data_IF_252267859173
#
_entry.id   IF_252267859173
#
_cell.length_a   1.000
_cell.length_b   1.000
_cell.length_c   1.000
_cell.angle_alpha   90.00
_cell.angle_beta   90.00
_cell.angle_gamma   90.00
#
_symmetry.space_group_name_H-M   'P 1'
#
loop_
_entity.id
_entity.type
_entity.pdbx_description
1 polymer ?
#
# COMPACT_ATOMS: atom_id res chain seq x y z
N UNK A 1 32.68 -17.36 -29.43
CA UNK A 1 32.90 -16.12 -29.62
C UNK A 1 31.55 -15.68 -30.63
N UNK A 2 30.35 -15.60 -30.82
CA UNK A 2 29.65 -14.99 -31.65
C UNK A 2 29.96 -13.69 -32.25
N UNK A 3 29.22 -13.41 -33.91
CA UNK A 3 29.04 -12.30 -34.31
C UNK A 3 27.84 -12.40 -34.80
N UNK A 4 27.79 -10.94 -34.51
CA UNK A 4 26.52 -10.13 -34.23
C UNK A 4 26.45 -9.18 -35.22
N UNK A 5 25.63 -8.63 -36.18
CA UNK A 5 25.27 -7.81 -36.98
C UNK A 5 23.89 -6.64 -36.81
N UNK A 6 24.55 -5.50 -36.58
CA UNK A 6 23.81 -4.33 -36.12
C UNK A 6 23.26 -3.15 -36.96
N UNK A 7 22.17 -3.36 -37.69
CA UNK A 7 21.58 -2.20 -38.88
C UNK A 7 20.73 -0.98 -37.91
N UNK A 8 21.66 -0.11 -37.97
CA UNK A 8 21.06 1.05 -37.09
C UNK A 8 20.59 2.37 -37.45
N UNK A 9 19.56 3.05 -37.01
CA UNK A 9 18.99 3.93 -37.69
C UNK A 9 17.83 4.70 -37.15
N UNK A 10 17.99 5.99 -36.52
CA UNK A 10 16.68 6.86 -35.75
C UNK A 10 17.33 7.08 -34.21
N UNK A 11 16.19 7.66 -32.97
CA UNK A 11 16.21 7.49 -32.35
C UNK A 11 16.20 6.07 -31.08
N UNK A 12 15.69 5.02 -31.44
CA UNK A 12 15.59 4.03 -31.02
C UNK A 12 16.46 3.35 -31.00
N UNK A 13 17.14 3.18 -32.01
CA UNK A 13 18.64 2.17 -32.17
C UNK A 13 19.67 3.44 -31.64
N UNK A 14 20.23 4.16 -31.01
CA UNK A 14 20.72 5.19 -30.69
C UNK A 14 20.60 4.73 -29.24
N UNK A 15 19.02 4.54 -28.69
CA UNK A 15 19.17 4.23 -27.49
C UNK A 15 19.57 2.98 -26.97
N UNK A 16 19.28 2.10 -28.18
CA UNK A 16 19.73 0.42 -28.12
C UNK A 16 21.21 0.01 -28.12
N UNK A 17 22.35 1.31 -29.03
CA UNK A 17 23.35 0.81 -28.77
C UNK A 17 24.19 1.86 -26.94
N UNK A 18 23.46 2.67 -27.07
CA UNK A 18 24.05 3.46 -26.05
C UNK A 18 23.86 2.24 -24.70
N UNK A 19 22.90 1.41 -24.84
CA UNK A 19 22.45 0.35 -23.37
C UNK A 19 23.40 -0.51 -23.97
N UNK A 20 23.78 -1.29 -24.94
CA UNK A 20 24.62 -2.08 -25.27
C UNK A 20 25.86 -1.98 -24.90
N UNK A 21 26.61 -0.27 -25.64
CA UNK A 21 27.73 0.00 -24.91
C UNK A 21 27.96 -0.03 -23.25
N UNK A 22 26.65 0.40 -23.00
CA UNK A 22 26.96 0.67 -20.91
C UNK A 22 26.67 -1.12 -20.22
N UNK A 23 26.13 -1.75 -21.05
CA UNK A 23 25.92 -3.34 -20.46
C UNK A 23 27.02 -4.78 -21.22
N UNK A 24 27.87 -4.16 -21.64
CA UNK A 24 28.94 -4.63 -21.58
C UNK A 24 29.63 -5.46 -20.96
N UNK A 25 29.09 -6.83 -21.22
CA UNK A 25 29.36 -8.16 -20.46
C UNK A 25 29.70 -9.28 -21.46
N UNK A 26 29.74 -9.46 -22.85
CA UNK A 26 30.00 -10.58 -23.52
C UNK A 26 31.54 -10.43 -24.49
N UNK A 27 32.08 -11.84 -25.00
CA UNK A 27 32.95 -12.01 -25.74
C UNK A 27 32.70 -11.97 -26.86
N UNK A 28 31.43 -11.40 -27.44
CA UNK A 28 30.89 -11.28 -29.03
C UNK A 28 31.57 -10.03 -29.17
N UNK A 29 31.83 -10.43 -31.04
CA UNK A 29 32.04 -9.30 -32.06
C UNK A 29 30.75 -8.82 -32.62
N UNK A 30 30.65 -7.50 -32.34
CA UNK A 30 29.65 -6.80 -33.40
C UNK A 30 30.05 -6.06 -34.10
N UNK A 31 29.92 -5.92 -35.43
CA UNK A 31 29.45 -5.44 -36.74
C UNK A 31 28.43 -4.14 -36.97
N UNK A 32 28.27 -2.82 -36.74
CA UNK A 32 27.35 -2.12 -36.33
C UNK A 32 27.32 -1.42 -37.83
N UNK A 33 26.19 -0.98 -38.34
CA UNK A 33 26.10 -0.72 -39.43
C UNK A 33 25.13 0.43 -39.74
N UNK A 34 25.81 1.79 -39.62
CA UNK A 34 24.60 2.76 -39.85
C UNK A 34 24.58 3.70 -40.64
N UNK A 35 23.38 4.80 -40.81
CA UNK A 35 23.61 5.77 -42.13
C UNK A 35 24.20 6.56 -41.96
N UNK A 36 24.12 7.05 -40.67
CA UNK A 36 24.04 8.86 -40.13
C UNK A 36 25.78 8.84 -39.37
N UNK A 37 26.83 9.07 -39.99
CA UNK A 37 28.07 9.11 -38.46
C UNK A 37 27.52 9.34 -37.13
N UNK A 38 26.21 10.09 -37.40
CA UNK A 38 26.27 10.87 -35.75
C UNK A 38 26.19 9.81 -34.95
N UNK A 39 25.63 8.55 -35.21
CA UNK A 39 25.15 7.40 -34.47
C UNK A 39 26.65 6.71 -34.06
N UNK A 40 27.67 7.60 -34.38
CA UNK A 40 29.08 6.46 -34.28
C UNK A 40 29.47 7.54 -32.99
N UNK A 41 29.73 5.82 -31.76
CA UNK A 41 30.25 7.02 -30.68
C UNK A 41 31.46 7.27 -30.75
N UNK A 42 32.51 8.26 -29.78
CA UNK A 42 33.78 8.92 -29.86
C UNK A 42 34.71 7.65 -29.14
N UNK A 43 34.37 6.72 -28.20
CA UNK A 43 34.75 5.60 -27.87
C UNK A 43 33.79 4.16 -27.44
N UNK A 44 34.34 3.51 -28.10
CA UNK A 44 33.73 2.34 -28.27
C UNK A 44 34.99 1.53 -28.34
N UNK A 45 34.80 -0.03 -27.29
CA UNK A 45 35.46 -1.40 -27.40
C UNK A 45 36.23 -1.67 -28.43
N UNK A 46 37.46 -2.46 -28.76
CA UNK A 46 37.71 -3.21 -30.05
C UNK A 46 36.81 -4.27 -30.08
N UNK A 47 35.85 -4.77 -29.64
CA UNK A 47 34.94 -5.98 -30.21
C UNK A 47 34.28 -5.37 -30.93
N UNK A 48 33.99 -4.15 -31.01
CA UNK A 48 32.91 -3.14 -32.19
C UNK A 48 33.85 -2.72 -33.38
N UNK A 49 33.17 -3.01 -34.52
CA UNK A 49 33.45 -2.16 -35.85
C UNK A 49 32.01 -1.33 -36.10
N UNK A 50 32.48 -0.13 -36.74
CA UNK A 50 31.44 0.68 -37.35
C UNK A 50 32.12 0.66 -38.81
N UNK A 51 30.50 0.80 -39.63
CA UNK A 51 30.58 1.12 -40.83
C UNK A 51 29.20 2.07 -41.29
N UNK A 52 29.62 2.98 -42.18
CA UNK A 52 28.59 4.39 -42.67
C UNK A 52 28.34 3.87 -43.76
N UNK A 53 27.58 3.51 -44.11
CA UNK A 53 26.56 3.20 -45.54
C UNK A 53 24.75 2.86 -45.36
N UNK A 54 24.40 2.98 -46.24
CA UNK A 54 22.91 2.88 -46.74
C UNK A 54 23.27 1.11 -46.98
N UNK A 55 22.47 0.32 -45.75
CA UNK A 55 22.39 -1.00 -45.85
C UNK A 55 21.47 -1.78 -46.53
N UNK A 56 20.63 -1.14 -47.57
CA UNK A 56 19.86 -1.21 -48.73
C UNK A 56 21.00 -1.75 -49.70
N UNK A 57 21.86 -1.59 -49.57
CA UNK A 57 23.05 -1.70 -50.85
C UNK A 57 23.66 -3.19 -50.92
N UNK A 58 22.53 -3.98 -51.30
CA UNK A 58 23.17 -5.89 -51.17
C UNK A 58 24.55 -5.49 -51.65
N UNK A 59 24.78 -5.34 -52.68
CA UNK A 59 26.47 -5.13 -52.59
C UNK A 59 27.75 -4.91 -51.57
N UNK A 60 27.64 -3.65 -50.96
CA UNK A 60 27.87 -3.49 -49.51
C UNK A 60 27.83 -3.65 -48.55
N UNK A 61 26.31 -4.16 -48.02
CA UNK A 61 26.09 -5.27 -47.03
C UNK A 61 26.53 -6.66 -46.93
N UNK A 62 27.05 -7.27 -48.24
CA UNK A 62 27.47 -8.42 -48.58
C UNK A 62 29.31 -8.23 -48.27
N UNK A 63 29.75 -7.36 -48.25
CA UNK A 63 31.45 -7.00 -47.69
C UNK A 63 31.44 -7.11 -46.42
N UNK A 64 30.39 -6.79 -45.65
CA UNK A 64 30.80 -6.59 -44.01
C UNK A 64 30.14 -7.31 -43.41
N UNK A 65 29.11 -8.14 -43.57
CA UNK A 65 28.25 -9.06 -43.22
C UNK A 65 28.45 -10.17 -43.81
N UNK A 66 29.29 -11.73 -43.02
CA UNK A 66 29.87 -12.78 -43.81
C UNK A 66 28.81 -13.82 -43.25
N UNK A 67 29.23 -14.94 -43.48
CA UNK A 67 28.61 -16.19 -43.00
C UNK A 67 28.62 -16.94 -41.67
N UNK A 68 29.48 -16.21 -40.52
CA UNK A 68 29.78 -16.58 -39.31
C UNK A 68 28.94 -15.58 -38.37
N UNK A 69 28.53 -14.50 -39.00
CA UNK A 69 27.17 -13.86 -38.47
C UNK A 69 26.12 -14.57 -37.82
N UNK A 70 25.98 -14.67 -36.72
CA UNK A 70 24.77 -15.43 -36.29
C UNK A 70 23.27 -14.77 -35.74
N UNK A 71 23.51 -13.38 -35.57
CA UNK A 71 22.22 -12.76 -35.63
C UNK A 71 22.39 -11.16 -35.93
N UNK A 72 21.47 -11.12 -36.59
CA UNK A 72 20.88 -9.21 -37.61
C UNK A 72 20.14 -8.75 -36.89
N UNK A 73 20.68 -7.46 -35.93
CA UNK A 73 19.39 -7.07 -35.87
C UNK A 73 18.80 -6.00 -36.45
N UNK A 74 17.57 -5.45 -36.52
CA UNK A 74 17.23 -3.92 -37.52
C UNK A 74 16.36 -3.32 -36.94
N UNK A 75 16.69 -2.41 -36.29
CA UNK A 75 16.56 -1.38 -35.94
C UNK A 75 16.47 0.13 -36.62
N UNK A 76 15.61 -0.10 -37.60
CA UNK A 76 15.17 1.20 -38.58
C UNK A 76 13.53 1.89 -38.55
N UNK A 77 13.10 3.63 -38.76
CA UNK A 77 12.07 3.93 -38.65
C UNK A 77 11.58 3.69 -39.83
N UNK A 78 12.09 2.98 -41.23
CA UNK A 78 11.62 3.08 -42.40
C UNK A 78 11.03 1.69 -42.87
N UNK A 79 10.22 1.36 -43.34
CA UNK A 79 9.37 0.13 -43.23
C UNK A 79 10.15 -0.81 -44.86
N UNK A 80 10.44 0.07 -45.70
CA UNK A 80 10.69 -0.65 -47.01
C UNK A 80 12.32 -0.82 -47.02
N UNK A 81 13.08 -0.17 -45.62
CA UNK A 81 14.48 -0.06 -45.91
C UNK A 81 14.79 -1.54 -45.04
N UNK A 82 13.65 -1.88 -44.28
CA UNK A 82 13.59 -2.94 -43.38
C UNK A 82 13.42 -4.13 -44.22
N UNK A 83 12.13 -3.79 -45.28
CA UNK A 83 12.26 -5.21 -46.14
C UNK A 83 12.93 -5.39 -47.09
N UNK A 84 14.08 -4.40 -47.75
CA UNK A 84 14.99 -4.49 -48.67
C UNK A 84 15.67 -5.78 -48.12
N UNK A 85 16.31 -4.94 -46.83
CA UNK A 85 17.52 -5.57 -45.76
C UNK A 85 17.15 -7.20 -45.44
N UNK A 86 16.06 -7.03 -45.18
CA UNK A 86 15.23 -8.96 -44.59
C UNK A 86 15.35 -9.44 -45.96
N UNK A 87 14.70 -9.08 -47.43
CA UNK A 87 14.98 -9.99 -48.37
C UNK A 87 16.44 -10.56 -48.54
N UNK A 88 17.54 -9.03 -48.39
CA UNK A 88 19.19 -9.65 -48.89
C UNK A 88 19.32 -10.57 -47.79
N UNK A 89 19.14 -10.44 -46.28
CA UNK A 89 19.57 -11.38 -45.81
C UNK A 89 18.78 -13.00 -45.82
N UNK A 90 17.84 -12.84 -46.34
CA UNK A 90 16.99 -13.98 -46.51
C UNK A 90 17.49 -15.37 -47.85
N UNK A 91 18.09 -14.19 -48.85
CA UNK A 91 18.36 -14.75 -49.48
C UNK A 91 20.02 -15.45 -49.62
N UNK A 92 20.84 -14.43 -48.99
CA UNK A 92 22.39 -14.90 -48.56
C UNK A 92 22.79 -15.36 -47.73
N UNK A 93 21.52 -15.56 -46.21
CA UNK A 93 21.90 -15.41 -45.09
C UNK A 93 21.42 -16.90 -44.63
N UNK A 94 20.90 -17.60 -45.36
CA UNK A 94 19.98 -19.17 -44.52
C UNK A 94 19.86 -19.22 -43.40
N UNK A 95 20.90 -19.13 -42.57
CA UNK A 95 21.13 -19.33 -41.48
C UNK A 95 21.14 -18.77 -40.05
N UNK A 96 21.11 -17.35 -40.49
CA UNK A 96 21.38 -16.11 -39.55
C UNK A 96 19.87 -15.85 -39.04
N UNK A 97 19.87 -15.57 -37.92
CA UNK A 97 18.31 -15.29 -37.28
C UNK A 97 18.45 -14.14 -37.40
N UNK A 98 17.17 -12.91 -37.77
CA UNK A 98 16.97 -11.52 -37.62
C UNK A 98 16.02 -11.22 -36.80
N UNK A 99 16.66 -9.89 -36.08
CA UNK A 99 15.35 -9.26 -35.02
C UNK A 99 15.03 -8.05 -35.71
N UNK A 100 13.64 -7.63 -36.10
CA UNK A 100 13.93 -6.46 -36.44
C UNK A 100 12.51 -5.61 -35.45
N UNK A 101 12.59 -3.93 -35.72
CA UNK A 101 11.81 -3.77 -34.67
C UNK A 101 10.58 -3.15 -35.65
N UNK A 102 9.23 -3.35 -35.19
CA UNK A 102 8.36 -2.86 -36.12
C UNK A 102 7.44 -1.73 -35.25
N UNK A 103 7.07 -0.66 -36.18
CA UNK A 103 6.08 0.14 -35.82
C UNK A 103 4.87 -0.10 -35.76
N UNK A 104 4.79 -0.71 -36.32
CA UNK A 104 3.08 -1.54 -37.11
C UNK A 104 2.86 -2.98 -37.28
N UNK A 105 1.89 -3.75 -37.09
CA UNK A 105 2.23 -5.06 -37.23
C UNK A 105 2.19 -5.51 -38.38
N UNK A 106 3.00 -6.51 -39.11
CA UNK A 106 2.78 -5.95 -40.87
C UNK A 106 2.18 -7.66 -40.67
N UNK A 107 1.13 -7.70 -41.37
CA UNK A 107 0.42 -9.32 -41.51
C UNK A 107 0.92 -9.17 -42.83
N UNK A 108 2.97 -9.41 -43.03
CA UNK A 108 2.91 -9.90 -44.05
C UNK A 108 3.83 -11.19 -44.44
N UNK A 109 3.63 -11.88 -45.38
CA UNK A 109 4.20 -13.39 -45.86
C UNK A 109 5.71 -13.47 -45.59
N UNK A 110 6.93 -12.18 -45.49
CA UNK A 110 8.05 -11.65 -44.69
C UNK A 110 7.89 -12.16 -43.27
N UNK A 111 7.25 -12.35 -42.55
CA UNK A 111 7.11 -12.87 -41.04
C UNK A 111 7.15 -14.29 -41.22
N UNK A 112 6.52 -14.72 -41.71
CA UNK A 112 6.14 -16.25 -42.14
C UNK A 112 7.64 -17.05 -42.01
N UNK A 113 8.50 -17.07 -41.27
CA UNK A 113 9.18 -17.03 -40.49
C UNK A 113 10.08 -17.71 -39.78
N UNK A 114 10.04 -18.59 -39.03
CA UNK A 114 10.63 -18.95 -37.87
C UNK A 114 11.95 -18.52 -37.28
N UNK A 115 12.77 -18.19 -38.16
CA UNK A 115 14.16 -17.32 -38.15
C UNK A 115 13.98 -15.74 -37.48
N UNK A 116 13.06 -15.19 -38.07
CA UNK A 116 12.55 -13.94 -37.80
C UNK A 116 11.90 -13.34 -36.92
N UNK A 117 12.19 -13.16 -35.69
CA UNK A 117 11.78 -11.79 -34.66
C UNK A 117 11.20 -10.82 -34.89
N UNK A 118 9.82 -10.59 -34.77
CA UNK A 118 9.64 -9.03 -34.82
C UNK A 118 9.37 -8.28 -32.90
N UNK A 119 9.84 -7.63 -33.08
CA UNK A 119 9.53 -6.94 -31.90
C UNK A 119 8.99 -5.61 -32.21
N UNK A 120 7.20 -5.56 -31.95
CA UNK A 120 6.03 -4.28 -31.99
C UNK A 120 6.45 -3.24 -31.02
N UNK A 121 7.20 -1.75 -31.29
CA UNK A 121 7.46 -1.33 -30.59
C UNK A 121 6.52 -0.40 -29.98
N UNK A 122 4.99 -0.79 -30.58
CA UNK A 122 3.77 0.20 -30.13
C UNK A 122 3.28 -0.10 -29.00
N UNK A 123 3.53 -2.21 -29.56
CA UNK A 123 2.80 -2.86 -27.75
C UNK A 123 3.48 -3.17 -26.81
N UNK A 124 5.20 -2.98 -26.92
CA UNK A 124 6.24 -2.09 -25.67
C UNK A 124 5.71 -1.86 -25.11
N UNK A 125 5.57 -0.42 -25.86
CA UNK A 125 5.51 0.64 -25.00
C UNK A 125 4.10 0.72 -24.61
N UNK A 126 2.91 0.12 -25.02
CA UNK A 126 1.38 0.67 -24.40
C UNK A 126 1.97 -0.34 -23.36
N UNK A 127 2.19 -2.05 -23.53
CA UNK A 127 2.25 -2.50 -21.91
C UNK A 127 3.14 -2.16 -20.91
N UNK A 128 4.00 -0.96 -21.32
CA UNK A 128 4.70 -0.32 -20.36
C UNK A 128 4.26 0.83 -19.48
N UNK A 129 3.04 1.25 -20.30
CA UNK A 129 1.63 2.27 -19.93
C UNK A 129 1.11 1.29 -19.41
N UNK A 130 0.29 0.02 -19.56
CA UNK A 130 -0.29 -0.58 -18.80
C UNK A 130 0.25 -1.10 -17.68
N UNK A 131 1.26 -1.44 -17.30
CA UNK A 131 2.37 -1.48 -15.66
C UNK A 131 2.21 -0.48 -14.90
N UNK A 132 1.65 0.65 -15.46
CA UNK A 132 2.12 1.75 -14.68
C UNK A 132 0.56 2.39 -14.33
N UNK A 133 -0.74 1.69 -14.87
CA UNK A 133 -1.65 1.79 -14.30
C UNK A 133 -1.80 1.60 -13.01
N UNK A 134 -2.76 2.15 -11.94
CA UNK A 134 -2.66 1.74 -10.33
C UNK A 134 -4.03 0.40 -10.63
N UNK A 135 -3.83 -0.87 -9.91
CA UNK A 135 -4.93 -1.54 -9.75
C UNK A 135 -4.67 -2.64 -10.91
N UNK A 136 -3.55 -2.62 -11.61
CA UNK A 136 -3.45 -4.07 -12.29
C UNK A 136 -2.26 -4.71 -11.45
N UNK A 137 -1.99 -5.86 -12.08
CA UNK A 137 -1.09 -6.67 -11.96
C UNK A 137 0.07 -6.56 -12.53
N UNK A 138 1.38 -6.15 -12.53
CA UNK A 138 2.80 -5.83 -13.15
C UNK A 138 3.30 -7.46 -13.45
N UNK A 139 2.89 -7.73 -14.34
CA UNK A 139 3.71 -9.14 -14.93
C UNK A 139 5.11 -9.10 -15.74
N UNK A 140 5.94 -9.70 -15.62
CA UNK A 140 7.33 -9.68 -16.38
C UNK A 140 6.72 -10.04 -17.35
N UNK A 141 7.17 -9.08 -18.66
CA UNK A 141 7.05 -9.34 -20.18
C UNK A 141 8.42 -10.27 -20.23
N UNK A 142 8.48 -11.22 -21.60
CA UNK A 142 10.03 -11.92 -21.92
C UNK A 142 10.41 -12.59 -21.00
N UNK A 143 9.86 -13.27 -19.81
CA UNK A 143 10.69 -13.75 -18.27
C UNK A 143 9.36 -15.47 -18.28
N UNK A 144 10.18 -16.24 -18.70
CA UNK A 144 9.32 -17.81 -18.77
C UNK A 144 8.71 -17.99 -20.57
N UNK A 145 8.15 -18.50 -19.68
CA UNK A 145 6.65 -18.71 -20.97
C UNK A 145 5.90 -17.37 -21.50
N UNK A 146 5.77 -16.44 -20.98
CA UNK A 146 5.04 -15.66 -20.66
C UNK A 146 3.77 -15.39 -20.42
N UNK A 147 3.57 -16.56 -20.10
CA UNK A 147 1.74 -16.39 -19.59
C UNK A 147 1.49 -15.87 -18.12
N UNK A 148 2.55 -15.34 -17.78
CA UNK A 148 2.27 -14.42 -16.30
C UNK A 148 2.64 -15.58 -15.60
N UNK A 149 3.17 -16.44 -14.88
CA UNK A 149 3.65 -16.78 -13.94
C UNK A 149 4.37 -16.66 -12.86
N UNK A 150 4.85 -15.36 -13.18
CA UNK A 150 5.57 -14.26 -12.21
C UNK A 150 4.71 -12.95 -12.00
N UNK A 151 4.39 -12.53 -10.73
CA UNK A 151 3.20 -11.43 -10.04
C UNK A 151 3.93 -10.64 -8.89
N UNK A 152 4.08 -9.09 -9.30
CA UNK A 152 4.36 -8.39 -8.31
C UNK A 152 3.15 -8.32 -7.26
N UNK A 153 2.78 -7.97 -6.19
CA UNK A 153 1.32 -7.99 -5.60
C UNK A 153 1.52 -7.12 -4.63
N UNK A 154 1.44 -5.77 -5.00
CA UNK A 154 1.52 -4.84 -3.59
C UNK A 154 0.52 -5.42 -2.77
N UNK A 155 0.71 -4.98 -1.42
CA UNK A 155 0.15 -5.80 0.22
C UNK A 155 -0.97 -3.94 0.06
N UNK A 156 -1.83 -4.12 0.45
CA UNK A 156 -2.77 -2.99 0.92
C UNK A 156 -2.82 -3.14 2.15
N UNK A 157 -3.09 -1.74 3.51
CA UNK A 157 -3.09 -2.18 4.81
C UNK A 157 -4.46 -3.02 5.01
N UNK A 158 -5.59 -3.06 4.22
CA UNK A 158 -6.87 -3.88 5.18
C UNK A 158 -6.76 -5.55 4.21
N UNK A 159 -5.58 -5.89 3.56
CA UNK A 159 -5.47 -7.45 2.86
C UNK A 159 -5.57 -8.09 4.12
N UNK A 160 -5.88 -9.40 3.87
CA UNK A 160 -5.65 -10.30 4.68
C UNK A 160 -4.79 -11.51 4.87
N UNK A 161 -3.75 -10.57 3.42
CA UNK A 161 -2.40 -11.36 3.85
C UNK A 161 -1.07 -10.34 4.52
N UNK A 162 -1.75 -9.25 4.95
CA UNK A 162 -0.94 -8.46 6.56
C UNK A 162 -0.93 -8.60 6.97
N UNK A 163 0.19 -8.44 7.98
CA UNK A 163 0.53 -9.13 9.35
C UNK A 163 0.55 -10.74 9.99
N UNK A 164 0.10 -11.13 8.12
CA UNK A 164 0.57 -13.32 8.61
C UNK A 164 2.00 -13.24 8.53
N UNK A 165 2.44 -14.31 9.05
CA UNK A 165 3.44 -15.20 8.25
C UNK A 165 2.96 -15.38 6.73
N UNK A 166 4.32 -15.78 6.42
CA UNK A 166 3.97 -16.33 4.70
C UNK A 166 3.61 -18.32 5.15
N UNK A 167 4.83 -18.78 5.86
CA UNK A 167 4.33 -20.32 6.58
C UNK A 167 3.02 -20.37 6.87
N UNK A 168 2.04 -18.90 7.12
CA UNK A 168 1.05 -19.55 7.78
C UNK A 168 -0.31 -19.83 6.32
N UNK A 169 0.20 -19.03 5.48
CA UNK A 169 -0.41 -18.74 4.26
C UNK A 169 -0.56 -20.68 3.49
N UNK A 170 -1.36 -20.66 3.13
CA UNK A 170 -1.62 -22.02 2.18
C UNK A 170 -1.29 -21.92 1.13
N UNK A 171 -0.25 -22.33 0.05
CA UNK A 171 0.45 -21.53 -1.28
C UNK A 171 0.30 -23.07 -2.09
N UNK A 172 -1.17 -23.32 -2.41
CA UNK A 172 -1.23 -24.73 -3.80
C UNK A 172 -0.90 -23.92 -4.91
N UNK A 173 0.42 -24.28 -5.51
CA UNK A 173 0.39 -23.87 -6.78
C UNK A 173 0.48 -22.27 -7.40
N UNK A 174 1.45 -22.02 -6.28
CA UNK A 174 1.88 -20.61 -6.48
C UNK A 174 3.08 -20.71 -5.04
N UNK A 175 4.10 -19.60 -5.08
CA UNK A 175 5.11 -19.17 -3.88
C UNK A 175 5.24 -18.49 -4.08
N UNK A 176 5.21 -17.40 -2.22
CA UNK A 176 5.87 -15.88 -2.81
C UNK A 176 7.21 -16.55 -2.38
N UNK A 177 8.13 -15.95 -3.27
CA UNK A 177 9.27 -16.29 -3.56
C UNK A 177 10.30 -15.23 -2.91
N UNK A 178 9.90 -13.35 -2.59
CA UNK A 178 10.42 -12.91 -2.46
C UNK A 178 9.47 -11.55 -1.80
N UNK A 179 9.90 -11.22 -1.09
CA UNK A 179 9.05 -8.98 -1.02
C UNK A 179 9.83 -8.03 -1.27
N UNK A 180 9.33 -6.99 -1.71
CA UNK A 180 9.81 -5.44 -1.58
C UNK A 180 9.26 -4.96 -0.51
N UNK A 181 10.51 -4.72 0.05
CA UNK A 181 10.31 -3.70 1.11
C UNK A 181 11.24 -2.23 1.59
N UNK A 182 10.43 -1.11 1.63
CA UNK A 182 11.34 -0.24 1.47
C UNK A 182 12.33 -0.17 0.63
N UNK A 183 12.21 -0.48 -1.16
CA UNK A 183 13.45 -0.63 -2.06
C UNK A 183 14.48 -1.41 -1.92
N UNK A 184 14.66 -2.81 -0.71
CA UNK A 184 15.15 -3.93 -0.67
C UNK A 184 14.02 -4.87 -0.92
N UNK A 185 14.51 -5.99 -2.02
CA UNK A 185 14.50 -6.96 -2.10
C UNK A 185 15.00 -8.34 -1.17
N UNK A 186 13.88 -8.49 -0.29
CA UNK A 186 13.83 -9.66 0.73
C UNK A 186 13.93 -11.24 0.44
N UNK A 187 14.41 -12.54 0.39
CA UNK A 187 13.95 -13.74 0.12
C UNK A 187 13.10 -14.05 1.37
N UNK A 188 11.95 -14.63 0.54
CA UNK A 188 10.97 -14.86 2.00
C UNK A 188 11.42 -15.71 2.50
N UNK A 189 10.97 -16.25 3.73
CA UNK A 189 11.40 -17.22 4.77
C UNK A 189 9.41 -17.28 5.23
N UNK A 190 9.58 -18.69 6.28
CA UNK A 190 8.60 -19.13 6.90
C UNK A 190 7.88 -18.38 8.00
N UNK A 191 8.72 -17.77 8.76
CA UNK A 191 8.67 -16.92 9.91
C UNK A 191 8.48 -15.01 9.18
N UNK A 192 8.70 -14.79 7.96
CA UNK A 192 8.62 -13.26 7.70
C UNK A 192 6.99 -13.36 7.78
N UNK A 193 6.67 -12.42 8.46
CA UNK A 193 5.40 -11.30 8.21
C UNK A 193 5.75 -10.52 7.09
N UNK A 194 4.46 -10.51 6.53
CA UNK A 194 3.91 -9.83 5.08
C UNK A 194 3.97 -8.41 6.45
N UNK A 195 3.70 -7.08 5.40
CA UNK A 195 3.53 -6.03 6.15
C UNK A 195 2.65 -5.27 4.91
N UNK A 196 2.29 -4.21 5.18
CA UNK A 196 1.18 -3.47 4.45
C UNK A 196 2.23 -2.43 4.02
N UNK A 197 2.41 -2.22 2.15
CA UNK A 197 2.77 -1.94 1.20
C UNK A 197 4.50 -2.36 0.84
N UNK A 198 4.17 -4.20 1.33
CA UNK A 198 4.81 -5.31 0.66
C UNK A 198 4.81 -5.03 -0.43
N UNK A 199 5.32 -5.43 -1.29
CA UNK A 199 5.10 -5.71 -2.58
C UNK A 199 5.77 -7.64 -3.23
N UNK A 200 4.39 -8.43 -3.12
CA UNK A 200 4.80 -9.78 -2.87
C UNK A 200 5.36 -10.18 -4.64
N UNK A 201 6.55 -10.72 -4.55
CA UNK A 201 6.77 -11.43 -5.92
C UNK A 201 6.42 -13.13 -5.56
N UNK A 202 5.51 -13.28 -6.56
CA UNK A 202 5.04 -14.68 -6.31
C UNK A 202 4.57 -15.39 -7.80
N UNK A 203 5.43 -16.26 -7.72
CA UNK A 203 5.50 -17.28 -8.77
C UNK A 203 4.30 -18.36 -9.19
N UNK A 204 3.48 -19.09 -9.76
CA UNK A 204 2.66 -20.06 -10.29
C UNK A 204 2.13 -19.95 -11.47
N UNK A 205 0.90 -20.80 -11.16
CA UNK A 205 -0.14 -21.22 -12.16
C UNK A 205 -0.83 -19.51 -12.55
N UNK A 206 -0.82 -19.28 -13.79
CA UNK A 206 -1.23 -17.77 -13.69
C UNK A 206 -2.70 -17.84 -13.28
N UNK A 207 -3.60 -18.42 -13.36
CA UNK A 207 -5.27 -18.22 -13.01
C UNK A 207 -5.21 -18.80 -11.74
N UNK A 208 -4.08 -19.05 -10.98
CA UNK A 208 -3.82 -19.23 -9.68
C UNK A 208 -3.52 -17.90 -9.07
N UNK A 209 -2.74 -16.90 -10.04
CA UNK A 209 -1.66 -16.06 -9.59
C UNK A 209 -2.67 -14.67 -10.03
N UNK A 210 -3.57 -14.51 -10.59
CA UNK A 210 -4.79 -13.86 -10.83
C UNK A 210 -5.73 -14.03 -9.36
N UNK A 211 -6.38 -15.15 -9.10
CA UNK A 211 -7.15 -15.46 -7.34
C UNK A 211 -6.00 -14.71 -6.84
N UNK A 212 -4.99 -14.88 -6.54
CA UNK A 212 -3.86 -14.55 -5.02
C UNK A 212 -4.17 -13.18 -5.33
N UNK A 213 -4.30 -12.07 -6.72
CA UNK A 213 -4.08 -11.43 -6.25
C UNK A 213 -4.94 -10.52 -6.14
N UNK A 214 -6.43 -11.12 -6.54
CA UNK A 214 -7.55 -10.60 -5.86
C UNK A 214 -7.73 -10.78 -4.34
N UNK A 215 -7.09 -11.91 -3.76
CA UNK A 215 -6.97 -12.03 -2.52
C UNK A 215 -6.68 -10.89 -1.62
N UNK A 216 -5.16 -11.28 -2.11
CA UNK A 216 -4.36 -9.83 -2.00
C UNK A 216 -4.95 -8.47 -1.68
N UNK A 217 -5.32 -8.12 -3.01
CA UNK A 217 -6.29 -6.42 -2.91
C UNK A 217 -7.69 -6.37 -2.33
N UNK A 218 -8.15 -7.65 -1.92
CA UNK A 218 -9.70 -7.78 -1.07
C UNK A 218 -9.44 -6.77 0.33
N UNK A 219 -9.97 -5.45 0.27
CA UNK A 219 -9.93 -4.65 1.53
C UNK A 219 -10.82 -4.86 2.44
N UNK A 220 -10.53 -5.94 3.21
CA UNK A 220 -11.35 -6.69 3.94
C UNK A 220 -11.58 -5.76 5.36
N UNK A 221 -11.12 -5.66 5.94
CA UNK A 221 -10.41 -4.60 6.97
C UNK A 221 -10.13 -5.28 8.09
N UNK A 222 -8.68 -4.87 8.70
CA UNK A 222 -8.00 -5.87 9.62
C UNK A 222 -8.03 -5.33 11.17
N UNK A 223 -8.72 -3.91 11.13
CA UNK A 223 -8.49 -3.39 12.69
C UNK A 223 -9.35 -4.17 13.48
N UNK A 224 -9.05 -4.82 14.89
CA UNK A 224 -7.98 -3.48 15.32
C UNK A 224 -6.51 -4.47 15.11
N UNK A 225 -6.18 -5.80 14.49
CA UNK A 225 -4.90 -5.52 14.00
C UNK A 225 -4.50 -4.48 13.03
N UNK A 226 -2.55 -4.26 13.09
CA UNK A 226 -1.78 -5.09 13.98
C UNK A 226 -1.88 -4.88 15.21
N UNK A 227 -2.30 -4.46 15.94
CA UNK A 227 -2.04 -3.93 17.37
C UNK A 227 -2.27 -5.01 18.45
N UNK A 228 -3.45 -5.87 18.18
CA UNK A 228 -4.16 -7.23 18.62
C UNK A 228 -5.15 -7.68 18.13
N UNK A 229 -5.85 -8.32 18.59
CA UNK A 229 -6.98 -9.21 18.19
C UNK A 229 -8.15 -9.13 19.16
N UNK A 230 -7.84 -8.42 20.41
CA UNK A 230 -9.47 -8.02 21.35
C UNK A 230 -9.36 -6.56 21.64
N UNK A 231 -10.89 -6.56 21.65
CA UNK A 231 -11.16 -5.34 22.42
C UNK A 231 -11.43 -5.57 23.98
N UNK A 232 -10.71 -4.86 24.95
CA UNK A 232 -10.83 -4.52 26.10
C UNK A 232 -11.89 -3.16 26.40
N UNK A 233 -12.74 -3.82 27.23
CA UNK A 233 -13.67 -2.39 28.42
C UNK A 233 -13.47 -2.54 29.44
N UNK A 234 -12.79 -1.02 29.57
CA UNK A 234 -12.58 -0.95 31.22
C UNK A 234 -13.90 -0.20 31.81
N UNK A 235 -14.47 -1.10 32.91
CA UNK A 235 -15.72 0.12 33.82
C UNK A 235 -15.02 -0.11 35.11
N UNK A 236 -14.83 0.92 35.95
CA UNK A 236 -14.95 1.18 37.16
C UNK A 236 -15.85 1.80 38.13
N UNK A 237 -16.74 0.67 38.63
CA UNK A 237 -17.65 0.77 39.42
C UNK A 237 -18.08 1.84 40.58
N UNK A 238 -16.33 2.32 41.29
CA UNK A 238 -16.19 3.39 42.20
C UNK A 238 -16.52 5.03 41.43
N UNK A 239 -16.32 5.10 40.47
CA UNK A 239 -16.39 6.13 39.62
C UNK A 239 -17.15 6.81 38.58
N UNK A 240 -17.87 5.55 37.86
CA UNK A 240 -19.42 5.57 36.88
C UNK A 240 -20.69 5.11 37.61
N UNK A 241 -21.58 5.83 37.06
CA UNK A 241 -22.97 5.46 37.18
C UNK A 241 -23.15 4.36 36.32
N UNK A 242 -24.12 3.79 37.05
CA UNK A 242 -24.91 2.53 36.30
C UNK A 242 -25.13 2.55 34.37
N UNK A 243 -25.65 3.97 34.37
CA UNK A 243 -26.01 4.77 32.74
C UNK A 243 -24.85 4.90 32.38
N UNK A 244 -23.84 5.10 32.46
CA UNK A 244 -22.37 5.38 31.99
C UNK A 244 -21.83 4.41 31.44
N UNK A 245 -21.37 3.58 32.77
CA UNK A 245 -21.24 1.79 32.51
C UNK A 245 -21.93 0.95 31.36
N UNK A 246 -23.35 0.74 31.35
CA UNK A 246 -24.07 0.59 30.17
C UNK A 246 -23.78 1.16 28.80
N UNK A 247 -23.67 2.44 28.82
CA UNK A 247 -23.64 3.25 27.54
C UNK A 247 -22.30 2.75 26.63
N UNK A 248 -20.87 2.75 27.65
CA UNK A 248 -20.11 2.15 27.19
C UNK A 248 -20.07 0.82 27.19
N UNK A 249 -20.19 -0.13 27.76
CA UNK A 249 -20.46 -1.47 27.33
C UNK A 249 -21.56 -1.39 26.17
N UNK A 250 -22.73 -0.91 25.54
CA UNK A 250 -23.10 -0.92 23.97
C UNK A 250 -22.35 -0.67 23.27
N UNK A 251 -21.61 0.33 23.23
CA UNK A 251 -20.56 1.02 22.07
C UNK A 251 -19.25 -0.18 22.26
N UNK A 252 -18.79 -0.62 23.35
CA UNK A 252 -17.77 -1.71 22.81
C UNK A 252 -18.64 -2.67 22.49
N UNK A 253 -19.88 -3.47 22.65
CA UNK A 253 -20.44 -4.39 21.78
C UNK A 253 -20.86 -3.82 20.50
N UNK A 254 -21.13 -2.63 20.09
CA UNK A 254 -21.14 -2.15 18.82
C UNK A 254 -19.80 -2.41 18.29
N UNK A 255 -18.80 -2.09 18.47
CA UNK A 255 -17.50 -1.90 17.72
C UNK A 255 -17.01 -3.21 17.89
N UNK A 256 -17.49 -4.19 18.80
CA UNK A 256 -17.10 -5.56 18.78
C UNK A 256 -17.74 -6.46 17.44
N UNK A 257 -19.05 -6.01 17.34
CA UNK A 257 -20.06 -6.08 16.41
C UNK A 257 -19.67 -6.60 15.11
N UNK A 258 -18.86 -4.80 14.69
CA UNK A 258 -18.68 -4.35 13.59
C UNK A 258 -17.30 -4.64 13.10
N UNK A 259 -16.13 -4.47 14.34
CA UNK A 259 -14.79 -4.76 13.84
C UNK A 259 -13.79 -5.98 14.07
N UNK A 260 -13.22 -6.37 12.86
CA UNK A 260 -12.73 -7.43 12.98
C UNK A 260 -11.70 -7.90 14.39
N UNK A 261 -12.55 -8.08 15.60
CA UNK A 261 -12.49 -8.08 16.71
C UNK A 261 -12.41 -9.90 16.76
N UNK A 262 -11.10 -10.35 17.84
CA UNK A 262 -11.56 -11.96 18.18
C UNK A 262 -12.43 -12.03 19.10
N UNK A 263 -12.28 -11.54 20.36
CA UNK A 263 -13.16 -10.95 21.52
C UNK A 263 -13.04 -9.72 21.87
N UNK A 264 -14.18 -9.70 23.14
CA UNK A 264 -14.60 -8.33 23.61
C UNK A 264 -14.16 -8.86 25.11
N UNK A 265 -13.14 -8.24 25.66
CA UNK A 265 -13.00 -8.57 27.34
C UNK A 265 -13.52 -6.92 28.04
N UNK A 266 -14.53 -7.22 28.56
CA UNK A 266 -15.29 -6.57 29.81
C UNK A 266 -14.54 -6.84 31.24
N UNK A 267 -13.89 -5.46 31.79
CA UNK A 267 -12.98 -5.84 32.66
C UNK A 267 -13.51 -5.07 33.91
N UNK A 268 -14.05 -5.24 34.68
CA UNK A 268 -14.74 -4.42 35.58
C UNK A 268 -14.18 -4.54 36.90
N UNK A 269 -13.68 -3.41 37.16
CA UNK A 269 -12.71 -2.50 38.40
C UNK A 269 -13.77 -1.96 39.71
N UNK A 270 -13.27 -2.64 40.90
CA UNK A 270 -13.82 -2.27 42.30
C UNK A 270 -15.50 -2.64 42.21
N UNK A 271 -16.30 -3.91 42.22
CA UNK A 271 -17.13 -4.55 42.07
C UNK A 271 -18.23 -3.64 43.25
N UNK A 272 -18.93 -2.87 43.02
CA UNK A 272 -19.75 -2.90 44.15
C UNK A 272 -21.18 -2.80 44.55
N UNK A 273 -21.53 -3.13 43.52
CA UNK A 273 -22.80 -3.40 43.13
C UNK A 273 -23.23 -5.00 42.68
N UNK A 274 -23.85 -5.83 43.49
CA UNK A 274 -23.97 -7.17 42.99
C UNK A 274 -25.17 -6.99 41.54
N UNK A 275 -26.54 -5.92 41.69
CA UNK A 275 -27.01 -6.16 40.76
C UNK A 275 -26.83 -5.68 39.49
N UNK A 276 -25.95 -4.95 39.31
CA UNK A 276 -25.23 -4.48 38.03
C UNK A 276 -24.42 -5.51 37.58
N UNK A 277 -23.50 -5.67 38.07
CA UNK A 277 -22.38 -7.45 37.69
C UNK A 277 -23.48 -8.14 37.21
N UNK A 278 -24.15 -8.57 37.68
CA UNK A 278 -25.11 -9.65 36.97
C UNK A 278 -26.27 -9.18 35.98
N UNK A 279 -26.39 -8.17 35.60
CA UNK A 279 -26.37 -7.14 34.58
C UNK A 279 -25.95 -7.23 33.16
N UNK A 280 -24.47 -7.32 33.70
CA UNK A 280 -23.06 -6.88 32.76
C UNK A 280 -22.79 -8.76 32.64
N UNK A 281 -22.40 -9.90 33.35
CA UNK A 281 -22.16 -10.95 33.54
C UNK A 281 -23.35 -11.55 32.52
N UNK A 282 -24.67 -11.57 32.40
CA UNK A 282 -25.55 -11.85 31.46
C UNK A 282 -25.45 -11.57 30.30
N UNK A 283 -24.12 -10.60 29.80
CA UNK A 283 -24.04 -10.41 28.28
C UNK A 283 -23.42 -11.32 28.33
N UNK A 284 -22.53 -11.93 28.78
CA UNK A 284 -21.37 -13.17 28.50
C UNK A 284 -22.09 -13.93 27.66
N UNK A 285 -21.10 -14.53 26.50
CA UNK A 285 -21.37 -14.86 25.51
C UNK A 285 -20.38 -15.49 24.65
N UNK A 286 -20.63 -16.54 23.21
CA UNK A 286 -19.24 -16.41 22.32
C UNK A 286 -18.77 -15.20 21.97
N UNK A 287 -17.10 -14.95 22.02
CA UNK A 287 -16.62 -14.17 21.80
C UNK A 287 -16.81 -12.43 22.76
N UNK A 288 -17.48 -13.17 23.95
CA UNK A 288 -17.77 -11.73 25.16
C UNK A 288 -17.26 -12.23 25.99
N UNK A 289 -16.41 -12.04 27.33
CA UNK A 289 -15.88 -12.74 28.21
C UNK A 289 -16.28 -11.15 29.41
N UNK A 290 -16.42 -11.46 30.16
CA UNK A 290 -16.62 -10.79 31.36
C UNK A 290 -15.83 -10.92 32.59
N UNK A 291 -14.84 -10.08 33.05
CA UNK A 291 -13.67 -10.48 33.96
C UNK A 291 -14.27 -9.18 35.22
N UNK A 292 -14.33 -9.88 36.34
CA UNK A 292 -14.34 -9.04 37.46
C UNK A 292 -12.89 -9.03 38.50
N UNK A 293 -11.83 -7.82 38.90
CA UNK A 293 -11.23 -7.81 39.60
C UNK A 293 -11.25 -7.73 40.65
N UNK A 294 -11.30 -8.60 41.72
CA UNK A 294 -11.60 -8.86 43.22
C UNK A 294 -10.17 -8.24 44.25
N UNK A 295 -9.10 -7.75 43.40
CA UNK A 295 -7.82 -7.63 43.98
C UNK A 295 -7.52 -5.96 44.69
N UNK A 296 -8.88 -5.14 44.20
CA UNK A 296 -8.67 -3.88 44.34
C UNK A 296 -7.76 -2.99 43.26
N UNK A 297 -7.42 -3.89 42.05
CA UNK A 297 -6.61 -3.15 41.57
C UNK A 297 -6.64 -2.08 40.77
N UNK A 298 -5.96 -0.65 40.63
CA UNK A 298 -6.39 0.57 39.86
C UNK A 298 -5.96 0.15 38.29
N UNK A 299 -7.06 1.05 37.80
CA UNK A 299 -7.37 0.92 36.31
C UNK A 299 -5.71 0.75 36.22
N UNK A 300 -4.94 1.97 36.44
CA UNK A 300 -3.12 1.83 35.92
C UNK A 300 -2.84 0.04 35.66
N UNK A 301 -2.84 -0.42 37.35
CA UNK A 301 -2.25 -1.51 37.26
C UNK A 301 -2.75 -2.78 36.45
N UNK A 302 -4.35 -2.89 36.27
CA UNK A 302 -4.81 -4.14 35.59
C UNK A 302 -4.54 -3.65 34.18
N UNK A 303 -4.45 -2.55 33.29
CA UNK A 303 -4.27 -1.94 31.95
C UNK A 303 -3.06 -2.48 31.81
N UNK A 304 -1.87 -2.07 32.81
CA UNK A 304 -0.47 -2.91 32.34
C UNK A 304 -0.43 -4.30 32.41
N UNK A 305 -1.26 -4.82 33.19
CA UNK A 305 -0.82 -6.61 33.21
C UNK A 305 -1.77 -7.26 32.22
N UNK A 306 -3.05 -6.75 31.79
CA UNK A 306 -3.68 -7.18 30.50
C UNK A 306 -2.99 -6.48 29.25
N UNK A 307 -2.19 -5.63 28.95
CA UNK A 307 -1.78 -5.40 27.47
C UNK A 307 -0.44 -6.30 27.59
N UNK A 308 0.53 -7.09 28.75
CA UNK A 308 0.87 -8.47 27.94
C UNK A 308 0.65 -9.33 26.89
N UNK A 309 -0.89 -9.26 26.97
CA UNK A 309 -1.74 -10.25 26.30
C UNK A 309 -1.91 -9.54 24.90
N UNK A 310 -1.67 -8.88 24.50
CA UNK A 310 -1.72 -7.51 22.95
C UNK A 310 -2.74 -7.21 22.55
N UNK A 311 -3.17 -6.06 23.45
CA UNK A 311 -4.83 -5.60 23.29
C UNK A 311 -4.64 -4.82 21.99
N UNK A 312 -5.61 -5.43 20.79
CA UNK A 312 -5.68 -4.48 20.16
C UNK A 312 -6.75 -3.34 20.17
N UNK A 313 -7.46 -2.89 20.83
CA UNK A 313 -8.26 -1.77 21.13
C UNK A 313 -8.41 -1.72 22.89
N UNK A 314 -8.48 -0.55 23.06
CA UNK A 314 -8.95 -0.39 24.59
C UNK A 314 -9.97 0.82 24.62
N UNK A 315 -11.10 0.48 25.12
CA UNK A 315 -12.16 1.26 25.41
C UNK A 315 -12.72 1.49 26.64
N UNK A 316 -12.85 2.97 26.75
CA UNK A 316 -12.65 3.67 28.26
C UNK A 316 -13.55 4.73 28.03
N UNK A 317 -14.51 4.76 28.93
CA UNK A 317 -15.56 6.36 29.58
C UNK A 317 -15.01 7.42 29.97
N UNK A 318 -15.57 8.67 29.81
CA UNK A 318 -15.00 9.45 30.13
C UNK A 318 -14.43 9.69 31.02
N UNK A 319 -14.38 8.85 32.69
CA UNK A 319 -14.77 8.98 33.59
C UNK A 319 -12.59 8.61 33.83
N UNK A 320 -12.62 7.70 33.20
CA UNK A 320 -11.43 7.01 33.19
C UNK A 320 -10.27 7.06 32.57
N UNK A 321 -10.87 8.17 31.27
CA UNK A 321 -10.06 9.20 30.14
C UNK A 321 -9.68 10.33 31.09
N UNK A 322 -10.36 10.94 31.83
CA UNK A 322 -10.09 12.12 32.35
C UNK A 322 -8.65 12.14 33.39
N UNK A 323 -8.53 11.30 34.13
CA UNK A 323 -6.95 11.56 34.79
C UNK A 323 -5.64 11.50 34.10
N UNK A 324 -5.00 12.19 34.38
CA UNK A 324 -3.89 12.47 33.43
C UNK A 324 -3.25 11.52 33.97
N UNK A 325 -3.08 10.52 35.03
CA UNK A 325 -3.12 8.86 34.91
C UNK A 325 -3.15 8.05 34.54
N UNK A 326 -4.16 8.26 34.20
CA UNK A 326 -4.70 7.15 33.07
C UNK A 326 -4.30 7.29 31.74
N UNK A 327 -4.45 8.64 31.06
CA UNK A 327 -4.01 8.71 30.00
C UNK A 327 -2.70 8.74 29.44
N UNK A 328 -1.76 8.64 30.59
CA UNK A 328 0.15 8.52 30.71
C UNK A 328 0.01 7.08 30.60
N UNK A 329 -1.05 5.96 31.53
CA UNK A 329 -1.17 5.16 31.50
C UNK A 329 -1.31 4.15 30.07
N UNK A 330 -2.86 4.83 29.28
CA UNK A 330 -3.02 4.43 28.21
C UNK A 330 -1.81 4.38 26.72
N UNK A 331 -1.68 5.93 26.91
CA UNK A 331 -0.19 6.29 25.82
C UNK A 331 0.96 5.22 25.77
N UNK A 332 1.63 4.87 27.30
CA UNK A 332 2.81 3.72 27.22
C UNK A 332 2.04 2.52 26.72
N UNK A 333 0.64 1.84 26.57
CA UNK A 333 0.49 0.89 25.62
C UNK A 333 0.77 0.51 24.02
N UNK A 334 1.03 1.92 24.09
CA UNK A 334 0.70 1.92 22.18
C UNK A 334 -0.45 1.35 21.47
N UNK A 335 -1.58 1.17 22.18
CA UNK A 335 -2.65 0.30 21.53
C UNK A 335 -3.26 1.51 21.46
N UNK A 336 -4.42 1.35 20.28
CA UNK A 336 -5.28 2.00 19.66
C UNK A 336 -6.50 2.55 21.09
N UNK A 337 -6.83 3.53 21.18
CA UNK A 337 -8.06 4.26 22.50
C UNK A 337 -9.26 4.44 21.93
N UNK A 338 -10.40 3.87 22.57
CA UNK A 338 -11.74 4.13 22.00
C UNK A 338 -12.00 4.99 23.02
N UNK A 339 -12.57 6.37 23.18
CA UNK A 339 -13.27 6.65 24.47
C UNK A 339 -14.61 7.17 24.03
N UNK A 340 -15.36 6.62 24.32
CA UNK A 340 -16.80 6.33 24.32
C UNK A 340 -17.94 8.11 24.68
N UNK A 341 -18.93 7.94 23.77
CA UNK A 341 -19.54 9.55 23.83
C UNK A 341 -20.69 8.93 24.85
N UNK A 342 -21.36 10.45 24.82
CA UNK A 342 -23.00 10.33 25.46
C UNK A 342 -24.02 9.69 24.85
N UNK A 343 -24.02 9.90 23.52
CA UNK A 343 -24.93 9.65 22.33
C UNK A 343 -24.99 8.45 21.81
N UNK A 344 -24.26 7.39 22.01
CA UNK A 344 -23.85 6.07 21.30
C UNK A 344 -23.62 6.15 19.92
N UNK A 345 -23.39 5.24 19.37
CA UNK A 345 -23.21 5.11 17.44
C UNK A 345 -24.12 5.16 16.66
N UNK A 346 -25.93 4.65 17.19
CA UNK A 346 -26.50 4.58 16.53
C UNK A 346 -26.83 5.64 15.54
N UNK A 347 -26.44 7.34 15.37
CA UNK A 347 -26.71 7.89 14.75
C UNK A 347 -25.58 8.72 13.85
N UNK A 348 -24.03 8.19 14.06
CA UNK A 348 -22.91 8.62 13.48
C UNK A 348 -22.53 7.73 12.10
N UNK A 349 -22.42 8.53 11.08
CA UNK A 349 -22.28 7.60 9.76
C UNK A 349 -20.92 8.69 9.41
N UNK A 350 -20.50 9.46 9.99
CA UNK A 350 -19.48 10.30 9.41
C UNK A 350 -18.29 10.14 10.78
N UNK A 351 -16.73 10.20 10.05
CA UNK A 351 -15.60 10.75 10.63
C UNK A 351 -15.07 11.65 10.31
N UNK A 352 -13.99 12.43 11.48
CA UNK A 352 -13.46 13.82 10.84
C UNK A 352 -12.16 13.46 11.28
N UNK A 353 -10.96 13.66 10.43
CA UNK A 353 -9.71 14.08 10.99
C UNK A 353 -9.62 15.55 10.26
N UNK A 354 -9.04 16.07 12.01
CA UNK A 354 -8.40 17.27 11.31
C UNK A 354 -6.64 17.38 11.29
N UNK A 355 -6.56 18.15 9.93
CA UNK A 355 -5.21 18.22 9.68
C UNK A 355 -4.46 18.75 10.41
N UNK A 356 -2.95 18.43 11.02
CA UNK A 356 -1.77 19.44 11.46
C UNK A 356 -0.67 18.82 11.03
N UNK A 357 0.04 19.12 11.31
CA UNK A 357 1.99 19.26 11.43
C UNK A 357 2.42 17.74 12.11
N UNK A 358 0.97 17.38 13.20
CA UNK A 358 2.38 15.79 13.80
C UNK A 358 1.58 14.51 12.80
N UNK A 359 0.05 14.74 11.83
CA UNK A 359 0.20 13.86 11.18
C UNK A 359 0.69 13.52 9.59
N UNK A 360 1.62 14.69 9.40
CA UNK A 360 2.26 14.60 8.20
C UNK A 360 3.66 13.25 7.86
N UNK A 361 3.88 12.69 9.33
CA UNK A 361 4.69 11.74 9.43
C UNK A 361 4.33 9.97 9.55
N UNK A 362 3.22 10.13 9.18
CA UNK A 362 2.64 8.85 9.35
C UNK A 362 1.57 8.25 8.52
N UNK A 363 2.27 7.66 7.66
CA UNK A 363 1.00 6.47 6.70
C UNK A 363 0.16 5.59 6.99
N UNK A 364 0.86 5.31 8.14
CA UNK A 364 0.42 4.19 8.93
C UNK A 364 -1.12 4.58 9.67
N UNK A 365 -1.07 5.89 10.51
CA UNK A 365 -2.46 6.28 10.60
C UNK A 365 -2.97 6.73 9.57
N UNK A 366 -3.06 7.15 8.33
CA UNK A 366 -4.10 7.12 7.69
C UNK A 366 -4.78 6.13 7.23
N UNK A 367 -4.20 4.78 6.96
CA UNK A 367 -4.70 3.62 6.58
C UNK A 367 -5.52 2.91 8.03
N UNK A 368 -4.71 2.67 9.35
CA UNK A 368 -5.72 2.73 10.36
C UNK A 368 -7.33 3.05 10.37
N UNK A 369 -7.18 4.92 10.03
CA UNK A 369 -8.48 5.46 10.01
C UNK A 369 -9.26 5.05 8.86
N UNK A 370 -8.79 4.63 7.72
CA UNK A 370 -9.20 4.44 6.50
C UNK A 370 -10.17 2.95 7.33
N UNK A 371 -9.17 1.35 7.18
CA UNK A 371 -9.98 0.62 8.06
C UNK A 371 -10.89 0.49 8.89
N UNK A 372 -10.44 1.32 9.78
CA UNK A 372 -11.79 1.44 11.15
C UNK A 372 -13.12 2.08 10.16
N UNK A 373 -13.04 3.18 9.28
CA UNK A 373 -14.10 4.22 8.90
C UNK A 373 -14.61 3.16 7.75
N UNK A 374 -13.84 2.18 7.16
CA UNK A 374 -14.57 1.44 6.31
C UNK A 374 -15.18 0.06 6.88
N UNK A 375 -14.55 -0.31 8.33
CA UNK A 375 -15.18 -1.54 8.67
C UNK A 375 -16.71 -0.67 9.66
N UNK A 376 -16.93 0.09 10.16
CA UNK A 376 -17.76 1.10 10.86
C UNK A 376 -18.72 1.73 9.45
N UNK A 377 -18.72 1.80 8.14
CA UNK A 377 -19.36 2.33 7.27
C UNK A 377 -19.25 3.64 7.60
N UNK A 378 -18.32 4.61 7.87
CA UNK A 378 -18.00 6.01 8.18
C UNK A 378 -18.08 6.73 7.18
N UNK A 379 -17.89 7.60 6.57
CA UNK A 379 -17.33 8.82 5.19
C UNK A 379 -16.76 9.71 6.10
N UNK A 380 -15.48 9.43 5.68
CA UNK A 380 -13.91 10.45 6.12
C UNK A 380 -14.42 11.57 5.57
N UNK A 381 -14.03 12.73 6.77
CA UNK A 381 -13.49 14.30 6.29
C UNK A 381 -12.42 14.71 6.35
N UNK A 382 -11.86 14.71 5.64
CA UNK A 382 -10.60 15.61 5.61
C UNK A 382 -10.94 17.05 6.55
N UNK A 383 -10.55 17.77 7.46
CA UNK A 383 -10.62 18.54 7.54
C UNK A 383 -9.52 19.63 7.84
N UNK A 384 -9.19 20.53 6.91
CA UNK A 384 -7.50 21.41 6.30
C UNK A 384 -7.76 22.65 7.15
N UNK A 385 -6.82 23.18 7.81
CA UNK A 385 -7.39 24.58 8.71
C UNK A 385 -5.86 25.29 8.65
N UNK A 386 -5.84 26.51 7.51
CA UNK A 386 -4.93 27.40 8.16
C UNK A 386 -5.04 28.49 7.91
N UNK A 387 -5.13 29.68 8.69
CA UNK A 387 -5.76 31.47 8.62
C UNK A 387 -4.51 31.80 7.23
N UNK A 388 -3.10 31.15 6.98
CA UNK A 388 -2.66 31.97 6.12
C UNK A 388 -2.88 30.63 4.82
N UNK A 389 -3.66 29.93 4.25
CA UNK A 389 -3.98 29.63 3.38
C UNK A 389 -3.33 28.58 2.46
N UNK A 390 -2.04 28.19 3.29
CA UNK A 390 -1.08 27.02 3.73
C UNK A 390 -1.69 25.82 3.62
N UNK A 391 -2.27 25.25 2.59
CA UNK A 391 -2.92 23.90 2.67
C UNK A 391 -2.20 22.83 2.52
N UNK A 392 -2.46 21.89 2.99
CA UNK A 392 -1.54 20.65 3.20
C UNK A 392 -1.77 19.97 1.83
N UNK A 393 -1.38 20.00 1.00
CA UNK A 393 -1.83 19.29 -0.40
C UNK A 393 -1.42 17.96 -0.35
N UNK A 394 0.20 18.03 -0.05
CA UNK A 394 1.02 16.37 -0.28
C UNK A 394 0.11 15.52 0.96
N UNK A 395 -0.76 15.88 1.67
CA UNK A 395 -1.70 14.83 2.56
C UNK A 395 -2.44 14.72 2.20
N UNK A 396 -2.86 15.45 1.93
CA UNK A 396 -4.71 15.46 0.83
C UNK A 396 -4.01 14.72 -0.23
N UNK A 397 -3.45 14.69 -0.78
CA UNK A 397 -3.22 13.62 -1.59
C UNK A 397 -2.94 12.37 -1.66
N UNK A 398 -1.80 12.14 -0.49
CA UNK A 398 -1.67 10.76 0.03
C UNK A 398 -3.34 10.19 0.79
N UNK A 399 -4.04 10.52 1.16
CA UNK A 399 -5.81 10.39 1.30
C UNK A 399 -6.62 9.88 0.48
N UNK A 400 -6.78 10.71 -0.78
CA UNK A 400 -7.09 10.60 -1.98
C UNK A 400 -6.48 9.34 -3.04
N UNK A 401 -5.21 9.06 -2.88
CA UNK A 401 -4.72 7.63 -3.01
C UNK A 401 -4.92 7.10 -2.25
N UNK A 402 -5.48 6.75 -0.69
CA UNK A 402 -5.94 5.60 0.24
C UNK A 402 -7.14 5.27 -0.22
N UNK A 403 -7.98 6.92 -0.74
CA UNK A 403 -9.40 6.22 -0.40
C UNK A 403 -9.94 5.61 -1.80
N UNK A 404 -9.24 5.30 -3.26
CA UNK A 404 -9.16 5.13 -3.91
C UNK A 404 -9.25 3.24 -3.50
N UNK A 405 -7.73 3.72 -3.28
CA UNK A 405 -6.99 1.95 -2.89
C UNK A 405 -8.44 1.17 -1.92
N UNK A 406 -9.24 2.02 -1.00
CA UNK A 406 -10.16 1.63 0.15
C UNK A 406 -11.22 1.68 -0.50
N UNK A 407 -11.74 2.03 -1.50
CA UNK A 407 -12.75 2.62 -2.48
C UNK A 407 -13.98 3.10 -1.62
N UNK A 408 -13.30 3.93 -0.97
CA UNK A 408 -14.08 4.68 0.18
C UNK A 408 -14.03 6.12 -0.46
N UNK A 409 -15.36 7.22 -0.12
CA UNK A 409 -15.56 8.69 -0.38
C UNK A 409 -14.68 9.02 0.62
N UNK A 410 -13.91 10.34 0.61
CA UNK A 410 -13.57 11.17 0.91
C UNK A 410 -14.51 12.64 0.80
N UNK A 411 -14.62 13.37 2.14
CA UNK A 411 -14.92 14.58 2.02
C UNK A 411 -13.69 15.54 2.51
N UNK A 412 -13.29 16.52 1.35
CA UNK A 412 -12.13 17.56 1.46
C UNK A 412 -12.96 18.62 1.92
N UNK A 413 -12.64 19.13 3.21
CA UNK A 413 -12.93 21.11 3.89
C UNK A 413 -11.66 21.73 3.97
N UNK A 414 -11.10 22.41 3.57
CA UNK A 414 -10.09 22.99 3.40
C UNK A 414 -10.79 24.49 3.20
N UNK A 415 -9.72 25.93 4.86
CA UNK A 415 -10.58 26.51 5.43
C UNK A 415 -9.70 27.56 5.92
N UNK A 416 -9.96 28.93 5.76
CA UNK A 416 -8.91 29.66 6.68
C UNK A 416 -10.02 30.52 7.69
N UNK A 417 -11.17 30.28 7.77
CA UNK A 417 -11.33 31.17 8.67
C UNK A 417 -12.54 30.53 9.72
N UNK A 418 -12.58 29.01 9.42
CA UNK A 418 -13.57 27.93 10.03
C UNK A 418 -12.55 27.64 10.99
N UNK A 419 -12.10 28.12 12.62
CA UNK A 419 -11.64 27.28 13.11
C UNK A 419 -11.95 25.41 13.35
N UNK A 420 -11.74 24.66 13.24
CA UNK A 420 -11.94 23.64 13.47
C UNK A 420 -12.61 22.58 15.06
N UNK A 421 -12.47 23.44 16.11
CA UNK A 421 -12.57 23.35 17.22
C UNK A 421 -14.02 23.99 17.72
N UNK A 422 -14.45 25.46 16.78
CA UNK A 422 -15.79 25.67 16.44
C UNK A 422 -16.56 25.02 16.05
N UNK A 423 -16.31 24.91 14.61
CA UNK A 423 -16.95 24.16 13.70
C UNK A 423 -17.08 23.48 14.30
N UNK A 424 -16.69 22.00 14.57
CA UNK A 424 -17.12 20.62 15.34
C UNK A 424 -17.88 20.73 16.43
N UNK A 425 -17.78 21.48 16.87
CA UNK A 425 -18.78 22.00 17.95
C UNK A 425 -20.14 22.34 18.02
N UNK A 426 -20.04 23.03 16.65
CA UNK A 426 -21.43 23.60 16.30
C UNK A 426 -22.37 22.97 15.34
N UNK A 427 -21.81 21.24 15.15
CA UNK A 427 -22.52 20.59 14.49
C UNK A 427 -23.79 19.92 15.14
N UNK A 428 -24.90 19.61 15.08
CA UNK A 428 -25.91 18.71 15.57
C UNK A 428 -25.57 16.98 15.38
N UNK A 429 -24.47 16.73 14.70
CA UNK A 429 -24.73 15.58 14.10
C UNK A 429 -23.41 15.06 14.86
N UNK A 430 -23.08 13.94 16.52
CA UNK A 430 -21.73 13.61 15.90
C UNK A 430 -21.08 13.29 15.08
N UNK A 431 -19.68 12.96 14.92
CA UNK A 431 -18.65 12.66 14.05
C UNK A 431 -17.97 11.71 15.01
N UNK A 432 -17.16 10.25 14.21
CA UNK A 432 -15.90 9.80 14.96
C UNK A 432 -14.57 11.06 15.01
N UNK A 433 -14.55 11.49 15.85
CA UNK A 433 -12.28 12.28 16.19
C UNK A 433 -11.54 11.08 15.98
N UNK A 434 -10.77 11.24 14.88
CA UNK A 434 -9.09 10.55 15.25
C UNK A 434 -8.28 11.51 14.90
N UNK A 435 -7.60 11.35 16.42
CA UNK A 435 -6.87 12.23 16.75
C UNK A 435 -5.61 10.80 16.98
N UNK A 436 -4.05 12.02 16.63
CA UNK A 436 -3.10 10.91 17.41
C UNK A 436 -2.71 11.28 18.23
N UNK A 437 -2.75 9.95 18.92
CA UNK A 437 -1.81 9.79 20.45
C UNK A 437 -0.95 10.43 21.22
N UNK A 438 -0.59 11.59 21.28
CA UNK A 438 0.39 12.23 21.47
C UNK A 438 0.91 12.25 23.19
N UNK A 439 1.98 12.49 23.00
CA UNK A 439 2.33 12.98 24.77
C UNK A 439 1.95 13.91 25.44
N UNK A 440 1.26 15.12 24.50
CA UNK A 440 0.87 16.30 24.69
C UNK A 440 -0.28 15.84 25.43
N UNK A 441 -1.52 14.99 25.24
CA UNK A 441 -2.88 14.95 25.52
C UNK A 441 -2.53 13.92 26.81
N UNK A 442 -1.26 13.86 27.36
CA UNK A 442 -1.19 12.60 28.54
C UNK A 442 -1.14 13.44 29.68
N UNK A 443 -0.67 15.30 29.23
CA UNK A 443 -0.40 16.50 30.27
C UNK A 443 -1.70 16.94 30.81
N UNK A 444 -2.09 17.07 31.92
CA UNK A 444 -2.83 18.49 32.55
C UNK A 444 -2.19 19.55 32.69
N UNK A 445 -2.73 20.16 31.38
CA UNK A 445 -2.69 21.87 31.48
C UNK A 445 -3.79 23.10 31.86
N UNK A 446 -3.31 23.73 33.02
CA UNK A 446 -4.47 24.11 33.76
C UNK A 446 -5.25 25.16 32.98
N UNK A 447 -4.89 25.75 31.79
CA UNK A 447 -4.99 26.76 30.50
C UNK A 447 -5.45 26.13 29.39
N UNK A 448 -6.30 24.66 29.14
CA UNK A 448 -6.34 23.95 28.35
C UNK A 448 -7.52 25.04 27.11
N UNK A 449 -8.28 25.03 27.69
CA UNK A 449 -9.46 26.19 27.40
C UNK A 449 -9.19 27.31 26.75
N UNK A 450 -7.91 27.89 26.76
CA UNK A 450 -7.35 28.74 26.02
C UNK A 450 -6.72 28.46 25.02
N UNK A 451 -6.14 27.27 24.34
CA UNK A 451 -5.62 26.15 23.43
C UNK A 451 -6.43 26.26 22.11
N UNK A 452 -5.56 26.83 20.99
CA UNK A 452 -6.66 26.53 19.82
C UNK A 452 -5.85 25.66 18.88
N UNK A 453 -4.69 24.76 19.82
CA UNK A 453 -4.05 23.22 19.18
C UNK A 453 -5.37 22.20 19.33
N UNK A 454 -5.31 21.47 17.66
CA UNK A 454 -5.89 20.47 17.47
C UNK A 454 -6.44 18.95 18.44
N UNK A 455 -5.04 19.21 19.65
CA UNK A 455 -5.26 18.17 20.86
C UNK A 455 -6.28 18.61 22.11
N UNK A 456 -6.63 19.79 21.90
CA UNK A 456 -7.91 20.55 22.82
C UNK A 456 -9.34 19.41 22.36
N UNK A 457 -9.26 18.99 21.06
CA UNK A 457 -10.62 18.52 20.67
C UNK A 457 -10.89 17.01 21.47
N UNK A 458 -9.40 16.39 22.20
CA UNK A 458 -9.61 15.17 23.11
C UNK A 458 -10.66 15.80 24.65
N UNK A 459 -10.88 16.84 24.41
CA UNK A 459 -11.23 16.95 25.89
C UNK A 459 -12.37 17.94 25.83
N UNK A 460 -12.98 18.06 24.49
CA UNK A 460 -13.98 19.56 24.27
C UNK A 460 -14.95 17.93 24.90
N UNK A 461 -16.41 18.69 24.63
CA UNK A 461 -18.03 18.21 24.96
C UNK A 461 -17.62 16.50 24.40
N UNK A 462 -18.18 15.97 25.38
CA UNK A 462 -18.51 14.01 25.28
C UNK A 462 -19.92 14.04 24.30
N UNK A 463 -19.49 14.95 23.06
CA UNK A 463 -20.80 14.24 21.88
C UNK A 463 -20.54 13.16 21.27
N UNK A 464 -19.14 13.62 20.89
CA UNK A 464 -18.19 12.90 19.91
C UNK A 464 -17.53 11.68 20.78
N UNK A 465 -17.88 10.40 20.02
CA UNK A 465 -16.78 9.63 20.03
C UNK A 465 -15.05 10.12 19.49
N UNK A 466 -14.43 9.50 20.16
CA UNK A 466 -12.79 9.31 19.76
C UNK A 466 -12.33 8.19 19.50
N UNK A 467 -11.59 8.14 19.02
CA UNK A 467 -10.33 6.97 18.20
C UNK A 467 -8.53 7.78 18.32
N UNK A 468 -7.98 7.29 20.09
CA UNK A 468 -6.29 8.25 19.18
C UNK A 468 -5.94 6.85 18.58
N UNK A 469 -4.99 7.10 18.02
CA UNK A 469 -4.31 6.03 17.69
C UNK A 469 -2.92 6.54 17.85
N UNK A 470 -2.14 5.42 18.31
CA UNK A 470 -0.62 5.73 18.83
C UNK A 470 0.13 6.17 17.00
N UNK A 471 1.29 6.31 17.75
CA UNK A 471 2.33 6.98 16.93
C UNK A 471 3.80 6.04 17.26
N UNK A 472 3.61 5.39 16.47
CA UNK A 472 4.67 4.72 16.44
C UNK A 472 6.16 4.85 16.11
N UNK A 473 7.17 5.56 17.16
CA UNK A 473 8.46 6.09 16.59
C UNK A 473 9.41 4.77 16.06
#
# INVERSE_FOLDING_TARGET
MKKIAFILDGIVAKNFLDLVLARYFSNNLYVVIVKDESLIPKYYPSTFSFHCFDATSSFRLLQVIDSEVSDLFIITPNLEEQRIICEIAKTHFKRMRVVLSLKESLNDELLDNDKIISIDETEVLASKFLSRLPNIPNTPKEFGLEKGEIMEIGVPFGSIFAYRHIGSIRQKEYRIVGIYRNNEFLLSSVSMVIQPRDILLVVGNPEVLNSVYFQVKSNVGQFPAPFGKSIYLYIDMSVQSSKEMMRDINQALFLHKHLKSHKLCIQILHPTSPKIYHKIHALEKEGVEVNLDFYGQSFTQKLAKDNKKKIGLVVVGKELFKPSKHRKALYKTATPVFKTNQLGFSKISRSVVVLNESLHIDEDISSVIFDVSSQLDLKLLLYDFDPNKRYRTEIIDSYENLSHTYNSKIDILQTDTKNPILYLNSLKHPMVHFLPFEESITKSRFLWFLSTKVERLAFLKDHNPQIFIPIVE
#
